data_IF_700301325981
#
_entry.id   IF_700301325981
#
_cell.length_a   1.000
_cell.length_b   1.000
_cell.length_c   1.000
_cell.angle_alpha   90.00
_cell.angle_beta   90.00
_cell.angle_gamma   90.00
#
_symmetry.space_group_name_H-M   'P 1'
#
loop_
_entity.id
_entity.type
_entity.pdbx_description
1 polymer ?
#
# COMPACT_ATOMS: atom_id res chain seq x y z
N UNK A 1 -0.12 31.56 -10.54
CA UNK A 1 -0.46 31.27 -9.22
C UNK A 1 -1.91 31.61 -9.54
N UNK A 2 -2.61 30.53 -9.02
CA UNK A 2 -4.10 30.05 -9.34
C UNK A 2 -4.94 29.87 -7.95
N UNK A 3 -5.60 30.54 -7.49
CA UNK A 3 -7.44 29.85 -6.83
C UNK A 3 -7.91 29.40 -7.58
N UNK A 4 -9.09 28.73 -7.01
CA UNK A 4 -10.12 28.30 -7.30
C UNK A 4 -10.84 29.03 -8.09
N UNK A 5 -11.64 30.29 -7.24
CA UNK A 5 -12.04 31.67 -8.04
C UNK A 5 -11.03 32.29 -9.59
N UNK A 6 -9.76 32.19 -9.26
CA UNK A 6 -9.76 32.49 -10.90
C UNK A 6 -9.66 31.19 -11.42
N UNK A 7 -9.01 30.16 -11.24
CA UNK A 7 -9.49 29.10 -12.74
C UNK A 7 -10.60 29.02 -12.81
N UNK A 8 -12.31 29.61 -11.88
CA UNK A 8 -14.12 29.77 -12.51
C UNK A 8 -13.97 30.87 -13.99
N UNK A 9 -13.10 31.97 -13.39
CA UNK A 9 -13.22 33.20 -13.92
C UNK A 9 -12.53 33.30 -15.11
N UNK A 10 -11.43 32.41 -15.61
CA UNK A 10 -10.30 31.87 -16.32
C UNK A 10 -11.00 30.99 -17.44
N UNK A 11 -11.90 30.37 -17.21
CA UNK A 11 -12.05 29.01 -17.90
C UNK A 11 -13.79 29.29 -18.22
N UNK A 12 -14.35 30.18 -17.16
CA UNK A 12 -15.65 30.17 -17.21
C UNK A 12 -16.61 29.32 -17.11
N UNK A 13 -16.46 28.43 -15.83
CA UNK A 13 -16.81 27.27 -15.32
C UNK A 13 -17.08 27.29 -14.05
N UNK A 14 -18.32 26.47 -13.32
CA UNK A 14 -18.36 26.63 -12.45
C UNK A 14 -16.71 25.92 -11.17
N UNK A 15 -17.56 26.39 -9.92
CA UNK A 15 -16.27 25.62 -8.75
C UNK A 15 -15.89 23.94 -8.38
N UNK A 16 -17.40 23.88 -8.82
CA UNK A 16 -17.16 22.01 -8.84
C UNK A 16 -16.51 21.40 -9.84
N UNK A 17 -16.30 21.82 -11.02
CA UNK A 17 -15.79 21.56 -12.51
C UNK A 17 -14.47 22.34 -12.22
N UNK A 18 -13.67 23.32 -11.84
CA UNK A 18 -12.76 24.19 -11.50
C UNK A 18 -11.79 23.02 -10.24
N UNK A 19 -12.55 22.98 -8.95
CA UNK A 19 -12.16 21.82 -8.01
C UNK A 19 -11.67 20.62 -8.83
N UNK A 20 -12.70 19.70 -9.78
CA UNK A 20 -12.22 18.60 -10.46
C UNK A 20 -11.09 18.86 -11.46
N UNK A 21 -10.85 19.86 -12.00
CA UNK A 21 -9.65 20.18 -13.17
C UNK A 21 -8.05 19.96 -12.10
N UNK A 22 -8.54 21.01 -11.43
CA UNK A 22 -7.26 21.14 -10.28
C UNK A 22 -6.99 19.66 -9.21
N UNK A 23 -7.40 18.99 -8.99
CA UNK A 23 -7.51 17.41 -8.72
C UNK A 23 -6.91 16.57 -9.57
N UNK A 24 -7.22 16.22 -11.02
CA UNK A 24 -7.27 15.54 -12.32
C UNK A 24 -5.56 15.78 -12.41
N UNK A 25 -5.44 17.21 -12.60
CA UNK A 25 -4.34 17.53 -12.74
C UNK A 25 -3.24 17.21 -11.75
N UNK A 26 -3.49 17.44 -10.39
CA UNK A 26 -2.89 17.18 -9.43
C UNK A 26 -2.33 15.65 -9.19
N UNK A 27 -3.88 14.66 -9.12
CA UNK A 27 -3.21 12.83 -9.57
C UNK A 27 -1.88 12.86 -10.91
N UNK A 28 -2.01 13.71 -11.57
CA UNK A 28 -0.88 13.54 -12.57
C UNK A 28 0.11 14.51 -12.26
N UNK A 29 0.26 15.12 -11.60
CA UNK A 29 1.56 15.81 -11.02
C UNK A 29 1.92 17.29 -11.23
N UNK A 30 0.78 17.72 -12.32
CA UNK A 30 1.17 19.40 -12.51
C UNK A 30 0.81 20.40 -11.80
N UNK A 31 0.34 19.94 -10.31
CA UNK A 31 -0.17 20.85 -9.44
C UNK A 31 0.61 20.92 -8.59
N UNK A 32 1.21 21.59 -7.64
CA UNK A 32 1.53 22.07 -6.19
C UNK A 32 0.75 22.75 -5.66
N UNK A 33 0.05 22.64 -4.45
CA UNK A 33 -0.60 22.88 -3.25
C UNK A 33 0.30 23.88 -2.36
N UNK A 34 0.16 25.03 -1.92
CA UNK A 34 0.71 25.98 -1.18
C UNK A 34 -0.45 26.64 -0.03
N UNK A 35 -0.21 27.16 0.91
CA UNK A 35 -0.71 28.27 1.54
C UNK A 35 -0.21 29.53 1.10
N UNK A 36 -0.65 30.24 1.54
CA UNK A 36 -0.32 31.65 1.85
C UNK A 36 -0.05 32.24 2.99
N UNK A 37 -0.27 33.20 3.46
CA UNK A 37 -0.14 33.55 4.85
C UNK A 37 -1.09 34.35 5.64
N UNK A 38 -2.14 34.41 4.61
CA UNK A 38 -3.90 34.16 5.41
C UNK A 38 -4.63 32.85 5.53
N UNK A 39 -3.47 31.82 5.31
CA UNK A 39 -4.24 30.81 4.76
C UNK A 39 -4.88 30.23 4.23
N UNK A 40 -4.90 31.07 2.79
CA UNK A 40 -5.79 31.04 1.58
C UNK A 40 -5.16 30.19 0.64
N UNK A 41 -5.37 28.65 0.01
CA UNK A 41 -5.13 27.84 -0.81
C UNK A 41 -4.74 28.72 -2.00
N UNK A 42 -3.62 28.33 -3.08
CA UNK A 42 -3.10 28.22 -4.35
C UNK A 42 -2.51 27.18 -4.68
N UNK A 43 -2.77 27.59 -5.86
CA UNK A 43 -2.32 26.19 -6.57
C UNK A 43 -1.44 26.65 -7.65
N UNK A 44 -0.46 26.17 -8.27
CA UNK A 44 0.92 26.08 -8.88
C UNK A 44 0.71 25.09 -10.11
N UNK A 45 0.17 25.72 -11.52
CA UNK A 45 -0.09 24.84 -12.39
C UNK A 45 0.72 24.79 -13.48
N UNK A 46 1.77 23.80 -13.78
CA UNK A 46 3.10 23.56 -14.40
C UNK A 46 2.62 23.00 -15.97
N UNK A 47 3.15 23.25 -16.61
CA UNK A 47 3.30 22.72 -18.21
C UNK A 47 3.86 21.68 -17.81
N UNK A 48 5.24 21.29 -17.60
CA UNK A 48 6.02 20.10 -17.31
C UNK A 48 5.13 19.55 -15.76
N UNK A 49 5.76 18.26 -15.63
CA UNK A 49 5.68 18.05 -14.15
C UNK A 49 6.33 17.94 -13.33
N UNK A 50 6.32 18.63 -12.07
CA UNK A 50 7.93 19.38 -11.29
C UNK A 50 7.36 18.28 -10.40
N UNK A 51 6.68 17.52 -10.06
CA UNK A 51 6.56 16.71 -8.91
C UNK A 51 7.52 15.15 -9.01
N UNK A 52 8.58 14.97 -8.72
CA UNK A 52 9.21 13.65 -8.18
C UNK A 52 8.22 12.68 -7.56
N UNK A 53 7.42 12.26 -8.30
CA UNK A 53 6.41 11.07 -7.63
C UNK A 53 7.26 9.60 -7.31
N UNK A 54 6.13 9.30 -6.74
CA UNK A 54 7.11 8.35 -5.91
C UNK A 54 5.84 6.86 -6.09
N UNK A 55 6.55 6.12 -6.84
CA UNK A 55 5.86 4.39 -6.95
C UNK A 55 5.33 3.72 -5.57
N UNK A 56 4.80 2.78 -5.62
CA UNK A 56 4.29 1.94 -4.51
C UNK A 56 5.91 0.72 -4.30
N UNK A 57 6.36 0.58 -5.72
CA UNK A 57 7.64 -0.50 -5.84
C UNK A 57 9.11 0.71 -5.41
N UNK A 58 8.93 1.80 -5.08
CA UNK A 58 9.89 2.50 -4.75
C UNK A 58 9.87 2.62 -2.94
N UNK A 59 8.50 2.09 -2.27
CA UNK A 59 8.11 2.46 -1.39
C UNK A 59 8.76 0.89 -0.58
N UNK A 60 8.47 -0.35 -1.13
CA UNK A 60 8.42 -1.30 -1.12
C UNK A 60 9.96 -2.06 -0.90
N UNK A 61 10.84 -1.49 -1.88
CA UNK A 61 12.31 -1.17 -2.31
C UNK A 61 13.26 -0.71 -0.86
N UNK A 62 12.30 0.07 -0.67
CA UNK A 62 12.84 1.32 0.52
C UNK A 62 13.10 0.28 1.85
N UNK A 63 12.27 -0.37 1.85
CA UNK A 63 12.28 -1.35 3.34
C UNK A 63 13.32 -2.82 3.05
N UNK A 64 12.82 -3.31 1.80
CA UNK A 64 13.53 -4.39 1.46
C UNK A 64 14.91 -4.37 2.37
N UNK A 65 15.30 -5.64 2.94
CA UNK A 65 16.87 -5.42 3.34
C UNK A 65 17.81 -6.06 2.52
N UNK A 66 17.32 -6.66 1.59
CA UNK A 66 19.07 -7.36 0.69
C UNK A 66 18.42 -6.73 -0.67
N UNK A 67 18.72 -6.77 -1.93
CA UNK A 67 19.16 -6.48 -3.13
C UNK A 67 18.39 -7.37 -3.88
N UNK A 68 18.28 -9.52 -3.56
CA UNK A 68 17.43 -10.14 -3.97
C UNK A 68 15.99 -10.04 -3.36
N UNK A 69 15.75 -9.26 -2.80
CA UNK A 69 13.94 -8.99 -2.09
C UNK A 69 13.85 -7.74 -3.18
N UNK A 70 14.49 -6.74 -3.75
CA UNK A 70 14.16 -5.79 -4.40
C UNK A 70 12.96 -6.33 -5.41
N UNK A 71 12.17 -5.85 -5.96
CA UNK A 71 11.37 -5.98 -6.95
C UNK A 71 12.06 -5.15 -8.54
N UNK A 72 12.70 -6.06 -9.16
CA UNK A 72 13.73 -5.47 -10.41
C UNK A 72 12.41 -5.20 -11.66
N UNK A 73 12.13 -3.95 -11.44
CA UNK A 73 11.38 -3.42 -12.61
C UNK A 73 10.94 -2.20 -12.48
N UNK A 74 11.05 -0.86 -12.63
CA UNK A 74 10.38 0.44 -13.32
C UNK A 74 9.58 0.59 -13.82
N UNK A 75 7.79 0.34 -12.89
CA UNK A 75 6.70 0.11 -13.93
C UNK A 75 5.49 1.16 -13.03
N UNK A 76 5.39 2.20 -14.20
CA UNK A 76 4.15 2.58 -14.28
C UNK A 76 3.03 3.03 -13.36
N UNK A 77 3.10 3.37 -12.09
CA UNK A 77 1.80 3.56 -11.38
C UNK A 77 2.83 5.04 -10.36
N UNK A 78 3.55 5.87 -10.97
CA UNK A 78 3.71 6.95 -10.31
C UNK A 78 2.57 7.94 -9.76
N UNK A 79 2.57 7.61 -8.27
CA UNK A 79 1.83 8.60 -7.50
C UNK A 79 2.18 9.98 -7.79
N UNK A 80 1.57 10.74 -7.89
CA UNK A 80 1.85 12.19 -7.76
C UNK A 80 1.09 13.32 -6.37
N UNK A 81 1.60 13.87 -6.31
CA UNK A 81 1.14 15.33 -5.28
C UNK A 81 0.57 14.57 -3.62
N UNK A 82 1.47 13.27 -3.39
CA UNK A 82 1.50 12.55 -2.26
C UNK A 82 1.83 11.43 -1.92
N UNK A 83 2.51 11.26 -0.65
CA UNK A 83 3.58 10.37 -0.48
C UNK A 83 2.25 8.68 0.05
N UNK A 84 2.72 7.71 -1.06
CA UNK A 84 1.23 6.50 0.00
C UNK A 84 2.27 6.31 1.14
N UNK A 85 1.22 6.19 2.12
CA UNK A 85 1.68 5.21 3.54
C UNK A 85 2.02 3.71 3.15
N UNK A 86 2.99 3.24 4.30
CA UNK A 86 3.36 2.07 4.47
C UNK A 86 1.93 0.97 4.33
N UNK A 87 0.94 1.05 4.89
CA UNK A 87 -0.71 0.70 4.44
C UNK A 87 -1.09 0.44 3.65
N UNK A 88 -1.46 1.24 2.72
CA UNK A 88 -1.34 1.82 1.64
C UNK A 88 -0.63 0.80 0.36
N UNK A 89 0.77 0.91 0.75
CA UNK A 89 1.52 0.02 0.02
C UNK A 89 1.61 -1.73 0.11
N UNK A 90 1.38 -1.63 1.18
CA UNK A 90 1.21 -3.38 2.02
C UNK A 90 -0.55 -3.74 1.00
N UNK A 91 -1.20 -3.07 1.28
CA UNK A 91 -2.37 -3.36 0.37
C UNK A 91 -2.64 -3.56 -1.06
N UNK A 92 -1.39 -2.58 -1.76
CA UNK A 92 -1.10 -2.59 -3.10
C UNK A 92 -1.03 -3.90 -3.79
N UNK A 93 0.16 -4.10 -2.52
CA UNK A 93 1.41 -5.40 -2.68
C UNK A 93 0.62 -6.61 -2.59
N UNK A 94 -0.36 -7.09 -1.76
CA UNK A 94 -1.17 -8.05 -1.32
C UNK A 94 -1.86 -8.25 -2.66
N UNK A 95 -2.37 -6.92 -3.36
CA UNK A 95 -3.59 -7.06 -4.37
C UNK A 95 -2.90 -7.74 -6.09
N UNK A 96 -1.86 -7.31 -5.81
CA UNK A 96 -1.42 -7.96 -7.17
C UNK A 96 -1.09 -9.34 -7.24
N UNK A 97 -1.32 -10.38 -6.29
CA UNK A 97 -1.16 -11.68 -5.98
C UNK A 97 -0.43 -12.49 -6.91
N UNK A 98 0.91 -11.65 -7.01
CA UNK A 98 2.52 -11.73 -7.02
C UNK A 98 3.20 -12.36 -6.17
N UNK A 99 3.86 -13.30 -6.07
CA UNK A 99 4.63 -14.00 -4.74
C UNK A 99 5.89 -12.82 -5.12
N UNK A 100 6.63 -12.17 -5.46
CA UNK A 100 7.36 -11.51 -5.45
C UNK A 100 7.03 -10.43 -4.69
N UNK A 101 5.74 -10.04 -5.54
CA UNK A 101 5.77 -8.78 -4.54
C UNK A 101 4.76 -9.03 -2.95
N UNK A 102 4.98 -10.48 -2.54
CA UNK A 102 4.25 -10.61 -1.27
C UNK A 102 5.56 -10.79 -0.58
N UNK A 103 6.73 -11.20 -0.95
CA UNK A 103 7.82 -11.63 -0.46
C UNK A 103 8.29 -10.51 -0.10
N UNK A 104 8.55 -9.22 -1.02
CA UNK A 104 9.38 -7.92 -1.04
C UNK A 104 8.32 -7.86 -0.13
N UNK A 105 7.06 -7.31 0.19
CA UNK A 105 5.79 -6.71 1.17
C UNK A 105 6.45 -6.96 2.12
N UNK A 106 6.80 -7.88 2.44
CA UNK A 106 7.28 -8.67 4.36
C UNK A 106 7.55 -7.53 5.19
N UNK A 107 8.71 -6.94 4.67
CA UNK A 107 9.50 -6.06 5.03
C UNK A 107 8.59 -4.71 5.74
N UNK A 108 7.94 -4.25 4.76
CA UNK A 108 6.57 -3.13 5.55
C UNK A 108 6.47 -3.19 6.97
N UNK A 109 6.05 -4.63 7.16
CA UNK A 109 5.75 -4.53 8.35
C UNK A 109 6.37 -4.48 9.70
N UNK A 110 7.82 -3.80 9.31
CA UNK A 110 8.64 -3.55 10.24
C UNK A 110 8.17 -1.70 10.44
N UNK A 111 8.09 -0.99 8.95
CA UNK A 111 7.79 -0.15 9.55
C UNK A 111 6.49 0.06 9.52
N UNK A 112 5.37 -0.15 9.64
CA UNK A 112 3.89 -0.50 10.13
C UNK A 112 3.83 0.34 11.26
N UNK A 113 3.08 1.58 10.94
CA UNK A 113 2.49 2.22 12.63
C UNK A 113 1.24 2.42 12.57
N UNK A 114 0.10 2.38 11.87
CA UNK A 114 -1.12 2.68 11.78
C UNK A 114 -2.07 1.42 11.69
N UNK A 115 -2.05 0.31 12.40
CA UNK A 115 -3.15 -0.55 12.34
C UNK A 115 -4.34 -0.51 12.30
N UNK A 116 -5.06 0.53 12.15
CA UNK A 116 -5.99 0.96 12.31
C UNK A 116 -6.82 1.30 10.53
N UNK A 117 -5.12 2.08 9.94
CA UNK A 117 -5.07 3.01 9.15
C UNK A 117 -5.77 1.32 7.72
N UNK A 118 -4.71 0.31 8.67
CA UNK A 118 -4.39 -0.93 7.80
C UNK A 118 -5.16 -1.89 7.90
N UNK A 119 -5.98 -1.77 8.44
CA UNK A 119 -7.35 -2.51 8.85
C UNK A 119 -8.62 -2.16 7.68
N UNK A 120 -8.76 -0.88 8.07
CA UNK A 120 -9.79 -0.20 6.84
C UNK A 120 -9.70 -0.45 6.05
N UNK A 121 -8.32 -0.29 5.23
CA UNK A 121 -8.00 -0.84 3.73
C UNK A 121 -7.77 -1.83 3.44
N UNK A 122 -8.01 -2.55 4.01
CA UNK A 122 -7.50 -4.36 3.92
C UNK A 122 -9.43 -4.56 4.28
N UNK A 123 -9.94 -4.00 5.00
CA UNK A 123 -11.61 -4.44 5.05
C UNK A 123 -12.13 -3.99 3.75
N UNK A 124 -11.53 -2.93 3.07
CA UNK A 124 -12.64 -2.13 1.89
C UNK A 124 -12.21 -3.18 0.82
N UNK A 125 -10.64 -4.11 0.48
CA UNK A 125 -10.52 -4.55 -0.51
C UNK A 125 -10.13 -6.00 -0.07
N UNK A 126 -11.28 -6.52 1.26
CA UNK A 126 -11.63 -7.81 1.70
C UNK A 126 -10.00 -8.63 1.61
N UNK A 127 -8.84 -8.21 1.73
CA UNK A 127 -7.98 -8.84 2.51
C UNK A 127 -7.23 -8.75 4.02
N UNK A 128 -8.27 -8.84 4.98
CA UNK A 128 -7.78 -9.05 6.27
C UNK A 128 -7.04 -9.88 6.45
N UNK A 129 -7.60 -11.35 6.08
CA UNK A 129 -6.84 -12.55 6.59
C UNK A 129 -5.79 -12.42 6.08
N UNK A 130 -5.92 -11.80 4.48
CA UNK A 130 -4.21 -12.03 3.70
C UNK A 130 -3.04 -11.18 4.72
N UNK A 131 -3.59 -10.12 5.21
CA UNK A 131 -2.52 -9.05 5.73
C UNK A 131 -2.31 -10.06 6.97
N UNK A 132 -3.69 -10.28 7.90
CA UNK A 132 -2.83 -11.55 9.10
C UNK A 132 -2.05 -12.65 8.87
N UNK A 133 -2.13 -13.30 7.51
CA UNK A 133 -1.29 -13.87 7.43
C UNK A 133 -0.11 -14.05 7.04
N UNK A 134 0.07 -13.00 6.59
CA UNK A 134 1.48 -12.32 6.03
C UNK A 134 2.23 -11.40 7.10
N UNK A 135 1.32 -10.85 7.98
CA UNK A 135 2.12 -10.62 9.36
C UNK A 135 2.43 -11.43 10.13
N UNK A 136 2.29 -12.51 10.17
CA UNK A 136 2.45 -13.87 10.87
C UNK A 136 3.92 -14.65 10.42
N UNK A 137 3.83 -14.57 8.81
CA UNK A 137 4.99 -14.81 8.23
C UNK A 137 6.31 -14.07 8.10
N UNK A 138 5.94 -12.61 8.25
CA UNK A 138 6.87 -11.42 8.29
C UNK A 138 7.37 -12.06 9.63
N UNK A 139 6.80 -12.14 10.78
CA UNK A 139 7.19 -12.39 12.18
C UNK A 139 8.46 -13.46 12.26
N UNK A 140 8.01 -14.47 11.18
CA UNK A 140 9.22 -15.21 11.66
C UNK A 140 10.30 -15.24 11.15
N UNK A 141 10.09 -14.38 10.11
CA UNK A 141 11.95 -13.82 9.39
C UNK A 141 12.48 -12.60 9.47
N UNK A 142 11.86 -11.33 9.93
CA UNK A 142 12.05 -10.46 10.24
C UNK A 142 12.01 -9.40 11.70
N UNK A 143 13.02 -9.26 12.64
CA UNK A 143 13.16 -8.66 13.52
C UNK A 143 12.55 -7.46 14.25
N UNK A 144 11.95 -7.54 15.11
CA UNK A 144 11.23 -6.25 15.73
C UNK A 144 10.14 -5.64 15.08
N UNK A 145 9.08 -6.66 14.21
CA UNK A 145 8.37 -5.94 14.07
C UNK A 145 7.30 -5.63 15.14
N UNK A 146 6.29 -4.44 15.36
CA UNK A 146 5.97 -4.18 16.28
C UNK A 146 4.35 -5.22 16.53
N UNK A 147 3.95 -5.17 17.70
CA UNK A 147 2.88 -6.67 17.81
C UNK A 147 1.67 -6.12 16.88
N UNK A 148 0.54 -6.69 16.59
CA UNK A 148 -0.20 -6.78 15.39
C UNK A 148 -1.67 -6.61 17.02
N UNK A 149 -1.99 -5.37 16.70
CA UNK A 149 -3.16 -5.23 18.04
C UNK A 149 -4.30 -6.59 18.00
N UNK A 150 -4.80 -6.43 19.47
CA UNK A 150 -5.45 -7.81 19.94
C UNK A 150 -6.99 -7.47 19.16
N UNK A 151 -7.23 -5.95 18.97
CA UNK A 151 -8.17 -5.73 18.19
C UNK A 151 -8.55 -6.74 16.84
N UNK A 152 -7.61 -6.13 16.04
CA UNK A 152 -7.19 -6.15 14.49
C UNK A 152 -7.50 -7.64 14.48
N UNK A 153 -6.25 -8.49 15.02
CA UNK A 153 -6.24 -10.02 15.31
C UNK A 153 -7.61 -10.31 15.27
N UNK A 154 -8.78 -9.97 15.99
CA UNK A 154 -9.65 -10.59 16.86
C UNK A 154 -10.74 -10.34 15.76
N UNK A 155 -10.16 -9.03 15.02
CA UNK A 155 -11.53 -8.90 13.35
C UNK A 155 -10.97 -9.66 12.14
N UNK A 156 -9.68 -10.28 12.73
CA UNK A 156 -9.19 -10.80 11.40
C UNK A 156 -9.42 -12.40 11.49
N UNK A 157 -9.73 -12.74 12.36
CA UNK A 157 -9.42 -14.61 13.10
C UNK A 157 -11.04 -15.13 12.06
N UNK A 158 -10.82 -15.94 11.53
CA UNK A 158 -12.03 -16.37 10.26
C UNK A 158 -13.12 -17.15 11.39
N UNK A 159 -14.45 -17.22 11.29
CA UNK A 159 -15.54 -17.96 12.00
C UNK A 159 -15.26 -19.74 11.71
N UNK A 160 -15.74 -20.59 12.27
CA UNK A 160 -16.23 -21.96 11.78
C UNK A 160 -16.68 -22.30 10.85
N UNK A 161 -17.27 -21.31 10.22
CA UNK A 161 -18.17 -21.58 9.05
C UNK A 161 -17.36 -20.72 7.95
N UNK A 162 -16.35 -20.31 7.81
CA UNK A 162 -15.81 -19.68 7.19
C UNK A 162 -14.78 -19.99 6.14
N UNK A 163 -14.75 -20.23 4.94
CA UNK A 163 -13.96 -21.11 3.77
C UNK A 163 -12.76 -20.97 4.07
N UNK A 164 -12.08 -21.80 3.08
CA UNK A 164 -10.81 -21.48 3.20
C UNK A 164 -10.31 -20.46 2.12
N UNK A 165 -9.61 -19.68 1.49
CA UNK A 165 -9.27 -18.86 0.54
C UNK A 165 -7.89 -18.98 0.18
N UNK A 166 -8.08 -18.50 -1.21
CA UNK A 166 -6.43 -18.65 -2.02
C UNK A 166 -5.84 -17.66 -1.82
N UNK A 167 -4.56 -17.38 -1.64
CA UNK A 167 -3.58 -16.04 -1.30
C UNK A 167 -3.43 -15.57 -3.51
N UNK A 168 -3.12 -16.65 -3.99
CA UNK A 168 -3.17 -16.72 -5.48
C UNK A 168 -3.63 -18.13 -5.89
N UNK A 169 -5.22 -18.17 -6.72
CA UNK A 169 -5.73 -19.19 -6.98
C UNK A 169 -5.01 -20.53 -7.65
N UNK A 170 -5.51 -21.44 -7.47
CA UNK A 170 -4.73 -23.03 -7.39
C UNK A 170 -2.87 -22.86 -6.87
N UNK A 171 -2.45 -21.79 -6.01
CA UNK A 171 -1.19 -21.92 -5.01
C UNK A 171 -1.20 -22.27 -3.46
N UNK A 172 -0.53 -23.33 -3.29
CA UNK A 172 -0.61 -23.55 -1.71
C UNK A 172 0.84 -24.16 -1.16
N UNK A 173 1.16 -23.79 -0.45
CA UNK A 173 2.66 -24.50 0.39
C UNK A 173 2.34 -25.72 1.66
N UNK A 174 3.16 -26.46 2.28
CA UNK A 174 3.69 -27.50 2.77
C UNK A 174 4.03 -26.44 4.04
N UNK A 175 4.52 -25.48 3.97
CA UNK A 175 5.46 -24.95 4.85
C UNK A 175 4.69 -24.34 5.86
N UNK A 176 3.70 -23.77 5.70
CA UNK A 176 3.05 -22.82 6.82
C UNK A 176 1.72 -23.46 6.91
N UNK A 177 0.71 -24.45 7.23
CA UNK A 177 -0.02 -25.19 7.57
C UNK A 177 -0.64 -24.87 8.55
N UNK A 178 -0.20 -24.26 9.83
CA UNK A 178 -0.79 -24.39 11.05
C UNK A 178 -1.14 -22.73 10.48
N UNK A 179 -0.37 -21.73 10.15
CA UNK A 179 -0.89 -20.50 9.79
C UNK A 179 -1.92 -20.56 8.94
N UNK A 180 -2.15 -21.41 8.01
CA UNK A 180 -2.98 -21.76 6.89
C UNK A 180 -4.18 -22.28 7.25
N UNK A 181 -4.52 -23.17 8.30
CA UNK A 181 -5.38 -23.30 9.17
C UNK A 181 -5.57 -22.66 10.10
N UNK A 182 -5.14 -21.68 10.88
CA UNK A 182 -5.53 -20.48 11.56
C UNK A 182 -6.15 -19.02 11.05
N UNK A 183 -5.82 -19.40 9.84
CA UNK A 183 -6.43 -18.17 9.31
C UNK A 183 -6.99 -18.19 8.12
N UNK A 184 -7.03 -19.40 8.10
CA UNK A 184 -8.00 -19.99 6.48
C UNK A 184 -7.80 -19.65 5.50
N UNK A 185 -6.43 -19.39 4.69
CA UNK A 185 -5.63 -18.93 3.96
C UNK A 185 -4.30 -19.93 3.47
N UNK A 186 -4.66 -20.23 2.06
CA UNK A 186 -3.68 -20.94 1.80
C UNK A 186 -2.38 -19.99 1.08
N UNK A 187 -1.28 -20.39 1.40
CA UNK A 187 -0.24 -19.27 1.03
C UNK A 187 0.84 -19.76 0.16
N UNK A 188 1.05 -19.25 -1.02
CA UNK A 188 1.73 -19.19 -1.93
C UNK A 188 3.05 -19.35 -1.95
N UNK A 189 4.02 -19.09 -0.98
CA UNK A 189 4.74 -18.92 -0.28
C UNK A 189 5.82 -20.10 1.09
N UNK A 190 6.96 -20.60 0.21
CA UNK A 190 7.57 -21.53 0.93
C UNK A 190 8.74 -21.19 1.68
N UNK A 191 8.81 -21.69 3.04
CA UNK A 191 10.10 -21.23 3.66
C UNK A 191 11.66 -21.07 3.18
N UNK A 192 11.93 -21.45 1.97
CA UNK A 192 13.04 -21.48 0.86
C UNK A 192 12.80 -20.12 0.56
N UNK A 193 11.55 -19.74 0.06
CA UNK A 193 11.26 -18.11 -0.46
C UNK A 193 11.30 -16.85 -0.14
N UNK A 194 12.07 -17.21 1.64
CA UNK A 194 12.31 -16.50 2.93
C UNK A 194 13.69 -16.55 3.07
N UNK A 195 14.61 -17.72 2.33
CA UNK A 195 15.62 -17.29 2.74
C UNK A 195 16.38 -15.93 2.78
N UNK A 196 16.26 -15.36 1.58
CA UNK A 196 16.58 -14.05 1.48
C UNK A 196 16.47 -12.83 2.73
N UNK A 197 15.69 -13.23 3.71
CA UNK A 197 15.43 -12.20 5.01
C UNK A 197 16.17 -13.27 5.82
N UNK A 198 16.61 -14.67 6.11
CA UNK A 198 17.54 -14.62 6.96
C UNK A 198 18.97 -14.75 6.91
N UNK A 199 19.40 -13.61 7.12
CA UNK A 199 20.49 -12.42 7.71
C UNK A 199 21.30 -13.12 9.09
#
# INVERSE_FOLDING_TARGET
MHTIQTIQDQLDIDRARAVYIVYKLRKKGYVKTKYTSSKMRVYYIYVTNPAKGISYIDIINKYAPTAGIKLADYGNHIIYGKIPSIEETLIYAINRRDVRFLIASLSLFRGLKDWSSLYKLAKKEDLVREVAILYDIARLVIPKIRRMPKRFKTLATPKKSDKYKYFIEGFSSKSFTDLEKKWKVYIPLNTADLEEYEL
#
